data_IF_890538095289
#
_entry.id   IF_890538095289
#
_cell.length_a   1.000
_cell.length_b   1.000
_cell.length_c   1.000
_cell.angle_alpha   90.00
_cell.angle_beta   90.00
_cell.angle_gamma   90.00
#
_symmetry.space_group_name_H-M   'P 1'
#
loop_
_entity.id
_entity.type
_entity.pdbx_description
1 polymer ?
#
# COMPACT_ATOMS: atom_id res chain seq x y z
N UNK A 1 9.09 20.60 3.73
CA UNK A 1 8.32 20.45 4.84
C UNK A 1 7.42 21.37 5.72
N UNK A 2 6.25 20.03 6.09
CA UNK A 2 5.20 20.62 6.93
C UNK A 2 5.87 20.68 7.67
N UNK A 3 4.92 22.52 8.53
CA UNK A 3 5.50 22.71 9.74
C UNK A 3 5.49 22.03 11.21
N UNK A 4 5.92 21.23 11.17
CA UNK A 4 6.08 19.92 12.45
C UNK A 4 4.34 19.94 12.63
N UNK A 5 3.15 20.37 12.67
CA UNK A 5 2.20 20.63 12.79
C UNK A 5 1.54 18.77 12.98
N UNK A 6 1.98 17.98 11.73
CA UNK A 6 1.36 16.83 11.93
C UNK A 6 1.37 15.90 13.24
N UNK A 7 2.93 15.97 13.39
CA UNK A 7 3.85 15.68 14.78
C UNK A 7 2.97 16.06 16.14
N UNK A 8 2.11 17.49 16.24
CA UNK A 8 2.00 17.99 17.57
C UNK A 8 0.81 17.27 17.76
N UNK A 9 0.94 16.88 19.53
CA UNK A 9 -0.07 15.93 20.37
C UNK A 9 -0.26 14.91 19.77
N UNK A 10 -1.76 14.14 20.26
CA UNK A 10 -2.25 13.04 19.97
C UNK A 10 -2.36 12.66 18.65
N UNK A 11 -1.86 12.81 17.97
CA UNK A 11 -1.73 13.27 16.02
C UNK A 11 -2.64 11.57 15.66
N UNK A 12 -2.22 10.04 16.68
CA UNK A 12 -3.14 9.15 15.98
C UNK A 12 -4.80 9.15 16.28
N UNK A 13 -5.19 9.77 17.43
CA UNK A 13 -6.43 10.17 18.07
C UNK A 13 -6.81 10.97 16.70
N UNK A 14 -6.26 12.11 16.81
CA UNK A 14 -7.15 12.85 15.35
C UNK A 14 -7.50 12.67 14.29
N UNK A 15 -6.36 11.63 14.10
CA UNK A 15 -6.31 10.72 12.10
C UNK A 15 -7.69 9.80 12.66
N UNK A 16 -8.08 9.17 13.17
CA UNK A 16 -8.92 8.32 13.76
C UNK A 16 -10.71 9.06 13.77
N UNK A 17 -10.28 10.51 14.54
CA UNK A 17 -11.55 10.90 14.49
C UNK A 17 -11.90 11.63 12.98
N UNK A 18 -10.87 12.08 12.27
CA UNK A 18 -11.04 12.33 10.90
C UNK A 18 -11.71 11.22 10.18
N UNK A 19 -11.07 9.87 10.29
CA UNK A 19 -11.66 8.47 9.90
C UNK A 19 -13.22 8.26 10.30
N UNK A 20 -13.18 8.84 11.51
CA UNK A 20 -14.94 8.60 11.38
C UNK A 20 -15.73 9.46 11.23
N UNK A 21 -14.95 10.81 10.85
CA UNK A 21 -15.53 12.13 10.54
C UNK A 21 -16.11 11.54 9.22
N UNK A 22 -15.60 10.84 8.09
CA UNK A 22 -15.84 10.52 6.79
C UNK A 22 -16.54 9.06 6.66
N UNK A 23 -17.32 8.91 8.03
CA UNK A 23 -17.65 7.62 8.04
C UNK A 23 -17.48 6.31 7.87
N UNK A 24 -16.25 5.91 8.25
CA UNK A 24 -15.39 4.83 8.24
C UNK A 24 -14.99 4.60 9.80
N UNK A 25 -15.37 3.08 9.93
CA UNK A 25 -15.28 2.30 11.15
C UNK A 25 -13.51 2.25 11.51
N UNK A 26 -12.71 2.19 10.12
CA UNK A 26 -11.54 2.05 11.12
C UNK A 26 -10.44 2.51 9.07
N UNK A 27 -9.21 2.37 10.03
CA UNK A 27 -7.67 3.07 9.10
C UNK A 27 -8.27 2.05 7.17
N UNK A 28 -8.25 1.02 7.66
CA UNK A 28 -8.17 0.36 6.72
C UNK A 28 -9.34 0.33 5.60
N UNK A 29 -10.68 -0.19 6.50
CA UNK A 29 -11.90 0.64 5.70
C UNK A 29 -11.70 2.07 5.20
N UNK A 30 -11.02 2.70 5.64
CA UNK A 30 -10.91 4.16 4.65
C UNK A 30 -9.84 4.57 3.43
N UNK A 31 -9.05 3.29 3.64
CA UNK A 31 -7.77 3.24 2.55
C UNK A 31 -8.47 2.17 1.81
N UNK A 32 -8.71 1.13 1.90
CA UNK A 32 -9.59 0.08 1.09
C UNK A 32 -10.45 0.96 0.09
N UNK A 33 -11.58 1.70 0.82
CA UNK A 33 -12.53 2.50 -0.22
C UNK A 33 -11.61 2.83 -1.40
N UNK A 34 -10.25 3.29 -1.85
CA UNK A 34 -9.37 3.94 -2.38
C UNK A 34 -8.15 3.25 -2.17
N UNK A 35 -8.58 2.28 -3.22
CA UNK A 35 -7.21 0.85 -3.25
C UNK A 35 -5.80 1.84 -3.95
N UNK A 36 -6.29 2.31 -4.99
CA UNK A 36 -5.18 2.81 -5.83
C UNK A 36 -4.65 3.85 -5.56
N UNK A 37 -5.27 4.86 -4.63
CA UNK A 37 -4.73 6.11 -3.96
C UNK A 37 -3.22 6.50 -3.47
N UNK A 38 -2.22 7.07 -3.59
CA UNK A 38 -1.29 7.06 -2.97
C UNK A 38 -1.32 7.23 -1.69
N UNK A 39 -0.77 7.10 -0.94
CA UNK A 39 -0.37 7.68 0.90
C UNK A 39 -0.57 9.15 1.23
N UNK A 40 0.13 9.89 0.28
CA UNK A 40 -0.04 10.89 0.08
C UNK A 40 -1.44 11.75 0.00
N UNK A 41 -1.98 10.74 -1.29
CA UNK A 41 -3.37 11.23 -1.35
C UNK A 41 -4.17 11.42 -0.41
N UNK A 42 -3.94 9.60 -0.04
CA UNK A 42 -5.07 9.56 1.16
C UNK A 42 -5.15 10.62 2.37
N UNK A 43 -3.88 10.73 2.63
CA UNK A 43 -3.16 12.07 3.80
C UNK A 43 -3.64 13.31 3.34
N UNK A 44 -3.88 13.76 2.21
CA UNK A 44 -4.39 15.12 1.73
C UNK A 44 -5.85 15.08 1.77
N UNK A 45 -6.24 13.86 1.55
CA UNK A 45 -7.59 13.61 1.70
C UNK A 45 -8.08 13.62 3.33
N UNK A 46 -7.79 13.18 4.28
CA UNK A 46 -7.88 13.15 5.75
C UNK A 46 -7.64 14.90 6.18
N UNK A 47 -6.50 15.45 5.68
CA UNK A 47 -6.11 16.62 6.12
C UNK A 47 -4.82 17.22 5.58
N UNK A 48 -5.24 18.04 4.80
CA UNK A 48 -3.81 18.73 3.78
C UNK A 48 -3.13 19.69 4.98
N UNK A 49 -1.92 19.21 5.06
CA UNK A 49 -1.17 20.00 5.59
C UNK A 49 -1.11 19.91 7.28
N UNK A 50 -1.91 19.14 7.41
CA UNK A 50 -1.91 18.07 9.07
C UNK A 50 -1.94 16.60 8.86
N UNK A 51 -2.41 15.85 7.96
CA UNK A 51 -1.99 14.72 8.07
C UNK A 51 -1.08 14.19 7.05
N UNK A 52 0.62 13.62 7.62
CA UNK A 52 1.07 13.13 6.74
C UNK A 52 0.86 11.70 6.23
N UNK A 53 1.45 11.27 5.17
CA UNK A 53 1.12 9.49 3.99
C UNK A 53 2.11 8.54 5.09
N UNK A 54 3.53 8.86 5.74
CA UNK A 54 3.73 8.11 7.07
C UNK A 54 3.05 8.06 8.05
N UNK A 55 2.05 9.08 8.68
CA UNK A 55 0.81 8.53 9.67
C UNK A 55 -0.34 7.86 9.04
N UNK A 56 -0.26 7.88 7.90
CA UNK A 56 -1.63 6.87 7.64
C UNK A 56 -1.14 5.66 7.41
N UNK A 57 0.41 5.07 6.74
CA UNK A 57 0.58 4.00 6.91
C UNK A 57 1.05 3.63 7.91
N UNK A 58 1.87 4.17 9.16
CA UNK A 58 1.79 3.82 10.33
C UNK A 58 0.65 3.46 11.48
N UNK A 59 -0.68 4.09 10.83
CA UNK A 59 -1.85 3.75 11.95
C UNK A 59 -2.39 2.52 10.47
N UNK A 60 -2.02 2.32 9.62
CA UNK A 60 -2.49 0.95 8.73
C UNK A 60 -1.78 -0.32 9.50
N UNK A 61 -0.07 -0.14 9.69
CA UNK A 61 0.40 -1.33 10.17
C UNK A 61 -0.17 -1.63 11.44
N UNK A 62 -0.39 -0.50 12.73
CA UNK A 62 -0.63 -0.90 13.88
C UNK A 62 -2.08 -1.30 13.67
N UNK A 63 -3.26 -0.86 12.94
CA UNK A 63 -4.52 -1.77 12.73
C UNK A 63 -4.10 -3.20 12.09
N UNK A 64 -3.28 -3.46 11.26
CA UNK A 64 -3.07 -4.58 10.69
C UNK A 64 -2.64 -5.84 11.64
N UNK A 65 -1.56 -5.25 12.48
CA UNK A 65 -0.46 -6.08 13.65
C UNK A 65 -2.08 -6.47 14.26
N UNK A 66 -3.01 -5.37 14.64
CA UNK A 66 -3.74 -5.58 15.97
C UNK A 66 -4.66 -6.82 15.53
N UNK A 67 -4.97 -6.94 13.78
CA UNK A 67 -6.10 -7.56 13.36
C UNK A 67 -6.02 -8.37 12.54
N UNK A 68 -4.35 -9.17 12.84
CA UNK A 68 -3.49 -10.29 11.87
C UNK A 68 -3.88 -9.97 10.74
N UNK A 69 -3.85 -9.12 9.97
CA UNK A 69 -3.71 -8.49 8.48
C UNK A 69 -2.59 -8.06 7.79
N UNK A 70 -1.30 -8.70 8.58
CA UNK A 70 -0.54 -7.69 8.02
C UNK A 70 -0.27 -8.01 6.28
N UNK A 71 -0.26 -9.23 6.19
CA UNK A 71 -0.01 -9.64 4.64
C UNK A 71 -1.09 -9.55 3.53
N UNK A 72 -2.30 -8.92 4.00
CA UNK A 72 -3.44 -8.34 3.45
C UNK A 72 -2.86 -6.71 3.09
N UNK A 73 -2.40 -5.94 4.30
CA UNK A 73 -2.16 -4.64 4.20
C UNK A 73 -0.57 -4.71 3.10
N UNK A 74 0.03 -5.63 2.69
CA UNK A 74 1.29 -6.03 2.19
C UNK A 74 0.95 -5.95 0.35
N UNK A 75 -0.16 -6.69 0.25
CA UNK A 75 -1.03 -6.81 -1.28
C UNK A 75 -1.51 -5.53 -1.25
N UNK A 76 -2.16 -4.75 -0.19
CA UNK A 76 -2.84 -3.11 -0.10
C UNK A 76 -1.73 -2.52 -0.84
N UNK A 77 -0.39 -2.53 -0.25
CA UNK A 77 0.78 -1.65 -0.47
C UNK A 77 0.82 -1.73 -2.41
N UNK A 78 1.47 -3.05 -2.55
CA UNK A 78 1.96 -3.30 -4.04
C UNK A 78 0.22 -2.95 -4.56
N UNK A 79 -0.63 -2.41 -4.69
CA UNK A 79 -1.76 -2.24 -5.59
C UNK A 79 -1.32 -1.15 -5.70
N UNK A 80 -0.62 0.21 -4.53
CA UNK A 80 -0.83 1.31 -4.54
C UNK A 80 0.35 1.90 -5.36
N UNK A 81 1.40 1.02 -5.13
CA UNK A 81 2.83 1.47 -5.91
C UNK A 81 2.41 0.53 -7.46
N UNK A 82 2.17 -0.13 -7.78
CA UNK A 82 1.19 -0.90 -8.65
C UNK A 82 0.60 0.72 -10.27
N UNK A 83 -0.07 1.23 -9.08
CA UNK A 83 -1.40 2.10 -9.53
C UNK A 83 -0.54 3.31 -9.90
N UNK A 84 0.65 3.52 -9.39
CA UNK A 84 1.42 4.64 -9.28
C UNK A 84 2.44 5.06 -10.03
N UNK A 85 3.01 3.60 -10.54
CA UNK A 85 4.26 3.35 -11.47
C UNK A 85 3.80 3.32 -12.88
N UNK A 86 2.88 2.21 -12.41
CA UNK A 86 2.08 1.85 -14.03
C UNK A 86 0.89 1.94 -14.30
N UNK A 87 0.62 3.30 -14.56
CA UNK A 87 -1.12 3.67 -14.67
C UNK A 87 -1.31 2.85 -15.98
N UNK A 88 -0.71 2.13 -16.73
CA UNK A 88 -1.04 1.23 -17.70
C UNK A 88 -1.19 -0.22 -17.50
N UNK A 89 -1.35 -0.93 -16.53
CA UNK A 89 -0.69 -1.88 -15.86
C UNK A 89 0.58 -2.51 -16.21
N UNK A 90 0.79 -3.97 -15.75
CA UNK A 90 2.16 -4.45 -16.05
C UNK A 90 2.34 -4.27 -17.86
N UNK A 91 3.67 -4.08 -18.03
CA UNK A 91 4.21 -4.12 -19.08
C UNK A 91 4.07 -5.24 -19.96
N UNK A 92 3.81 -5.70 -21.52
CA UNK A 92 4.43 -7.30 -22.43
C UNK A 92 5.57 -7.31 -22.45
N UNK A 93 6.05 -5.84 -22.56
CA UNK A 93 7.64 -6.83 -22.49
C UNK A 93 8.49 -5.61 -21.58
N UNK A 94 9.59 -6.18 -20.48
CA UNK A 94 10.23 -5.36 -19.54
C UNK A 94 11.87 -4.94 -20.70
N UNK A 95 11.88 -4.11 -21.43
CA UNK A 95 12.26 -3.08 -21.75
C UNK A 95 13.23 -1.75 -20.48
N UNK A 96 14.32 -1.18 -21.50
CA UNK A 96 15.23 -0.33 -20.34
C UNK A 96 13.86 0.62 -19.17
N UNK A 97 12.91 1.18 -20.03
CA UNK A 97 12.23 2.18 -19.64
C UNK A 97 11.11 1.54 -18.27
N UNK A 98 10.36 0.13 -18.88
CA UNK A 98 9.89 -0.11 -18.45
C UNK A 98 10.16 -1.18 -17.00
N UNK A 99 11.26 -1.53 -17.08
CA UNK A 99 12.06 -2.21 -16.20
C UNK A 99 12.39 -1.47 -14.91
N UNK A 100 12.70 0.08 -15.78
CA UNK A 100 12.80 0.98 -14.39
C UNK A 100 11.35 1.63 -13.43
N UNK A 101 10.51 1.26 -14.09
CA UNK A 101 9.30 1.86 -13.74
C UNK A 101 8.71 0.34 -12.71
N UNK A 102 8.67 -0.45 -13.14
CA UNK A 102 8.89 -1.51 -12.54
C UNK A 102 9.72 -1.95 -11.38
N UNK A 103 10.86 -1.79 -11.50
CA UNK A 103 11.83 -1.64 -10.23
C UNK A 103 11.34 -1.19 -9.18
N UNK A 104 11.32 0.22 -9.76
CA UNK A 104 10.71 1.58 -9.07
C UNK A 104 8.96 0.78 -7.86
N UNK A 105 8.62 0.89 -8.62
CA UNK A 105 7.43 0.18 -7.92
C UNK A 105 7.38 -1.22 -6.81
N UNK A 106 8.26 -2.12 -6.99
CA UNK A 106 8.66 -3.45 -6.59
C UNK A 106 9.18 -2.72 -5.65
N UNK A 107 10.79 -1.87 -5.43
CA UNK A 107 11.57 -1.11 -4.18
C UNK A 107 11.02 -0.50 -4.02
N UNK A 108 9.82 0.38 -3.77
CA UNK A 108 8.58 1.25 -2.81
C UNK A 108 7.97 0.30 -2.05
N UNK A 109 7.95 -0.94 -2.34
CA UNK A 109 6.98 -1.79 -1.75
C UNK A 109 7.70 -2.63 -0.97
N UNK A 110 8.78 -3.14 -1.35
CA UNK A 110 9.68 -3.61 -0.30
C UNK A 110 10.06 -2.40 0.30
N UNK A 111 10.47 -1.41 0.73
CA UNK A 111 10.96 -0.46 1.52
C UNK A 111 9.51 0.02 2.26
N UNK A 112 8.39 0.15 1.79
CA UNK A 112 7.24 -0.43 2.87
C UNK A 112 7.00 -1.14 3.61
N UNK A 113 7.48 -2.44 3.13
CA UNK A 113 6.96 -3.82 4.31
C UNK A 113 7.58 -4.01 5.59
N UNK A 114 6.47 -4.55 6.29
CA UNK A 114 6.79 -4.52 7.76
C UNK A 114 8.00 -5.93 8.23
N UNK A 115 8.95 -5.56 8.66
CA UNK A 115 10.03 -6.59 9.00
C UNK A 115 10.09 -7.87 8.98
N UNK A 116 8.43 -8.41 9.45
CA UNK A 116 8.22 -9.32 9.82
C UNK A 116 7.60 -10.10 8.29
N UNK A 117 7.67 -9.77 7.32
CA UNK A 117 7.10 -9.87 6.06
C UNK A 117 7.97 -9.76 5.05
N UNK A 118 9.19 -8.88 5.15
CA UNK A 118 10.37 -8.73 3.88
C UNK A 118 10.76 -9.99 3.41
N UNK A 119 10.91 -11.42 3.94
CA UNK A 119 11.42 -12.16 3.27
C UNK A 119 10.36 -13.03 2.48
N UNK A 120 9.10 -12.65 2.65
CA UNK A 120 8.02 -12.96 2.00
C UNK A 120 7.66 -12.40 0.46
N UNK A 121 7.96 -10.82 0.96
CA UNK A 121 7.93 -9.63 -0.02
C UNK A 121 8.90 -10.18 -1.44
N UNK A 122 10.42 -10.53 -0.81
CA UNK A 122 11.50 -10.63 -1.69
C UNK A 122 11.29 -11.57 -2.75
N UNK A 123 10.55 -12.60 -2.11
CA UNK A 123 10.25 -14.27 -2.64
C UNK A 123 8.87 -13.63 -3.94
N UNK A 124 8.10 -13.12 -3.22
CA UNK A 124 7.01 -12.72 -4.08
C UNK A 124 7.37 -11.31 -4.84
N UNK A 125 8.48 -11.06 -4.95
CA UNK A 125 9.21 -10.10 -5.75
C UNK A 125 9.60 -10.27 -7.23
N UNK A 126 10.39 -11.65 -6.94
CA UNK A 126 11.44 -13.01 -7.45
C UNK A 126 10.06 -13.50 -8.16
N UNK A 127 8.96 -14.22 -8.23
CA UNK A 127 8.29 -15.14 -8.94
C UNK A 127 7.09 -14.00 -9.83
N UNK A 128 7.41 -12.84 -9.01
CA UNK A 128 6.50 -12.15 -10.41
C UNK A 128 7.67 -11.29 -11.60
N UNK A 129 8.69 -11.49 -11.29
CA UNK A 129 9.89 -10.61 -11.94
C UNK A 129 10.18 -12.17 -12.92
N UNK A 130 9.92 -13.67 -12.26
CA UNK A 130 10.28 -14.73 -13.50
C UNK A 130 9.16 -15.26 -13.84
N UNK A 131 8.13 -15.07 -13.53
CA UNK A 131 6.87 -15.11 -13.79
C UNK A 131 5.70 -13.79 -14.13
N UNK A 132 5.84 -13.10 -14.91
CA UNK A 132 5.15 -11.67 -15.13
C UNK A 132 3.63 -12.03 -15.31
N UNK A 133 2.86 -11.15 -14.57
CA UNK A 133 1.00 -11.26 -15.11
C UNK A 133 1.40 -11.23 -16.43
N UNK A 134 0.18 -10.89 -17.21
CA UNK A 134 -0.55 -10.66 -18.38
C UNK A 134 -0.37 -9.09 -18.58
N UNK A 135 0.02 -8.61 -20.21
CA UNK A 135 0.13 -7.22 -20.57
C UNK A 135 -1.44 -6.31 -19.42
N UNK A 136 -0.89 -5.40 -19.39
CA UNK A 136 -2.24 -4.69 -18.83
C UNK A 136 -2.82 -5.07 -17.49
N UNK A 137 -2.37 -6.09 -16.86
CA UNK A 137 -2.38 -6.12 -15.53
C UNK A 137 -2.37 -5.26 -14.54
N UNK A 138 -3.69 -5.24 -13.86
CA UNK A 138 -3.74 -3.75 -12.66
C UNK A 138 -4.67 -4.02 -11.71
N UNK A 139 -4.26 -4.56 -10.38
CA UNK A 139 -4.84 -4.90 -9.66
C UNK A 139 -5.65 -3.61 -9.09
N UNK A 140 -6.88 -4.06 -9.02
CA UNK A 140 -7.51 -3.23 -8.01
C UNK A 140 -8.27 -3.25 -6.95
N UNK A 141 -7.39 -4.53 -6.16
CA UNK A 141 -7.49 -4.16 -4.88
C UNK A 141 -6.61 -5.63 -4.27
N UNK A 142 -6.80 -5.54 -3.16
CA UNK A 142 -5.61 -6.16 -2.25
C UNK A 142 -5.96 -8.02 -2.19
N UNK A 143 -7.18 -8.22 -3.27
CA UNK A 143 -7.91 -9.59 -3.47
C UNK A 143 -7.47 -9.75 -4.34
N UNK A 144 -6.89 -9.38 -5.42
CA UNK A 144 -6.86 -9.54 -6.41
C UNK A 144 -6.38 -11.33 -6.68
N UNK A 145 -6.86 -12.07 -7.52
CA UNK A 145 -6.67 -13.31 -7.58
C UNK A 145 -5.31 -13.64 -7.70
N UNK A 146 -3.66 -12.71 -8.25
CA UNK A 146 -2.29 -13.09 -8.55
C UNK A 146 -1.81 -12.84 -7.40
N UNK A 147 -2.33 -11.96 -6.52
CA UNK A 147 -2.24 -11.30 -5.41
C UNK A 147 -2.32 -12.34 -4.25
N UNK A 148 -3.61 -13.07 -3.98
CA UNK A 148 -4.03 -13.82 -3.46
C UNK A 148 -2.95 -15.02 -3.41
N UNK A 149 -2.59 -15.76 -4.73
CA UNK A 149 -1.41 -16.86 -4.91
C UNK A 149 -0.12 -16.00 -4.56
N UNK A 150 0.18 -15.32 -4.74
CA UNK A 150 1.31 -14.62 -4.74
C UNK A 150 1.77 -13.92 -3.25
N UNK A 151 0.69 -13.92 -2.54
CA UNK A 151 0.74 -13.75 -0.58
C UNK A 151 0.06 -14.10 -0.18
N UNK A 152 -0.27 -15.34 -0.25
CA UNK A 152 -1.21 -16.04 0.40
C UNK A 152 -1.69 -15.54 2.10
N UNK A 153 -2.70 -15.01 2.82
CA UNK A 153 -3.08 -15.27 3.94
C UNK A 153 -2.40 -15.98 4.92
N UNK A 154 -2.09 -15.30 6.57
CA UNK A 154 -0.96 -16.09 7.14
C UNK A 154 -2.36 -17.25 7.46
N UNK A 155 -2.42 -18.69 8.04
CA UNK A 155 -3.31 -19.10 8.97
C UNK A 155 -3.19 -18.81 10.02
N UNK A 156 -4.31 -18.76 10.22
CA UNK A 156 -4.84 -18.27 11.68
C UNK A 156 -4.66 -19.13 12.64
#
# INVERSE_FOLDING_TARGET
>A
MTDGRSWQGNWKARLRERIRDRGYDSVTAFAEARPTASLIALAKELGPDDIAGVQVYDALVEEAVRSRQVTRLVRGQLVRELSRHLAHGWPAALDDETRMEVAIALGQWSAYTPETHEERVRRAGDVLLANPPPAGWLPLGPDDELLLTLLPDEDA
#
